data_IF_420072223112
#
_entry.id   IF_420072223112
#
_cell.length_a   1.000
_cell.length_b   1.000
_cell.length_c   1.000
_cell.angle_alpha   90.00
_cell.angle_beta   90.00
_cell.angle_gamma   90.00
#
_symmetry.space_group_name_H-M   'P 1'
#
loop_
_entity.id
_entity.type
_entity.pdbx_description
1 polymer ?
#
# COMPACT_ATOMS: atom_id res chain seq x y z
N UNK A 1 25.26 66.00 2.23
CA UNK A 1 23.94 65.61 2.62
C UNK A 1 23.90 64.35 1.02
N UNK A 2 24.83 64.40 0.35
CA UNK A 2 24.91 63.46 -0.86
C UNK A 2 25.50 62.01 -0.64
N UNK A 3 26.31 62.02 -0.29
CA UNK A 3 27.43 61.23 0.31
C UNK A 3 26.42 60.22 1.21
N UNK A 4 25.86 60.91 2.58
CA UNK A 4 25.05 59.66 3.16
C UNK A 4 23.58 59.14 2.47
N UNK A 5 23.18 60.02 1.52
CA UNK A 5 21.95 59.01 0.78
C UNK A 5 22.56 58.31 0.27
N UNK A 6 23.87 58.13 -0.59
CA UNK A 6 24.43 56.95 -1.11
C UNK A 6 24.84 55.83 -0.24
N UNK A 7 25.27 56.28 0.85
CA UNK A 7 25.40 55.25 1.64
C UNK A 7 24.10 54.76 1.96
N UNK A 8 23.31 55.29 2.38
CA UNK A 8 21.48 54.36 2.46
C UNK A 8 21.38 53.67 1.02
N UNK A 9 21.52 54.09 0.39
CA UNK A 9 20.84 53.35 -1.09
C UNK A 9 21.85 52.21 -1.59
N UNK A 10 22.85 52.17 -0.97
CA UNK A 10 24.46 51.11 -1.14
C UNK A 10 23.51 50.02 -0.31
N UNK A 11 23.41 50.09 0.88
CA UNK A 11 22.50 49.35 2.22
C UNK A 11 21.09 49.13 1.74
N UNK A 12 20.43 49.67 1.17
CA UNK A 12 19.04 49.01 0.61
C UNK A 12 19.51 48.14 -0.55
N UNK A 13 19.92 48.71 -1.19
CA UNK A 13 20.55 47.44 -2.44
C UNK A 13 21.05 46.22 -1.98
N UNK A 14 22.03 45.91 -1.13
CA UNK A 14 22.09 44.76 -0.41
C UNK A 14 21.24 44.11 0.08
N UNK A 15 20.39 44.80 0.92
CA UNK A 15 19.20 44.04 1.64
C UNK A 15 18.58 43.17 0.51
N UNK A 16 18.09 44.14 -0.59
CA UNK A 16 17.17 43.79 -1.60
C UNK A 16 17.97 42.43 -2.46
N UNK A 17 19.56 42.44 -2.60
CA UNK A 17 19.60 41.31 -3.43
C UNK A 17 19.77 40.10 -2.15
N UNK A 18 20.03 40.32 -1.12
CA UNK A 18 19.94 39.00 -0.23
C UNK A 18 18.36 38.62 -0.03
N UNK A 19 17.03 39.64 -0.05
CA UNK A 19 16.36 39.14 0.22
C UNK A 19 15.73 38.53 -1.34
N UNK A 20 16.34 39.10 -2.29
CA UNK A 20 16.02 38.24 -3.75
C UNK A 20 16.84 36.68 -3.77
N UNK A 21 17.65 36.86 -3.22
CA UNK A 21 18.54 35.11 -3.44
C UNK A 21 17.81 34.18 -2.31
N UNK A 22 17.04 34.75 -1.25
CA UNK A 22 16.21 33.92 -0.18
C UNK A 22 14.88 33.53 -1.19
N UNK A 23 14.28 34.70 -1.58
CA UNK A 23 12.94 34.04 -3.07
C UNK A 23 13.55 33.26 -3.73
N UNK A 24 14.34 33.39 -4.43
CA UNK A 24 14.86 32.60 -5.16
C UNK A 24 15.13 31.24 -4.89
N UNK A 25 15.80 30.92 -3.77
CA UNK A 25 16.09 29.61 -2.97
C UNK A 25 14.19 28.86 -2.94
N UNK A 26 14.03 29.74 -2.20
CA UNK A 26 12.30 29.45 -1.75
C UNK A 26 11.58 29.10 -3.49
N UNK A 27 11.56 30.02 -4.26
CA UNK A 27 11.19 28.96 -5.39
C UNK A 27 11.14 27.61 -5.42
N UNK A 28 12.60 28.10 -5.71
CA UNK A 28 13.69 26.46 -6.13
C UNK A 28 12.66 25.55 -5.59
N UNK A 29 12.71 25.39 -4.33
CA UNK A 29 12.38 24.64 -3.32
C UNK A 29 10.52 24.28 -3.48
N UNK A 30 9.78 25.44 -3.42
CA UNK A 30 8.40 24.52 -4.54
C UNK A 30 8.35 24.22 -5.50
N UNK A 31 9.06 24.92 -6.52
CA UNK A 31 9.51 24.19 -7.55
C UNK A 31 9.41 22.58 -7.35
N UNK A 32 10.28 22.24 -6.91
CA UNK A 32 10.62 20.76 -6.92
C UNK A 32 9.59 19.95 -6.26
N UNK A 33 8.97 20.62 -5.63
CA UNK A 33 7.42 20.02 -4.42
C UNK A 33 6.38 19.86 -5.27
N UNK A 34 6.34 20.76 -6.37
CA UNK A 34 4.94 20.91 -7.58
C UNK A 34 5.36 19.68 -8.15
N UNK A 35 6.91 19.34 -8.89
CA UNK A 35 7.46 18.17 -9.79
C UNK A 35 6.95 16.58 -8.92
N UNK A 36 7.23 16.99 -7.52
CA UNK A 36 6.86 15.52 -7.42
C UNK A 36 4.94 14.79 -6.87
N UNK A 37 4.34 16.39 -6.75
CA UNK A 37 3.18 16.63 -6.62
C UNK A 37 2.28 16.16 -7.94
N UNK A 38 3.07 16.88 -9.30
CA UNK A 38 2.57 16.29 -10.85
C UNK A 38 2.93 14.59 -11.26
N UNK A 39 3.56 14.37 -10.05
CA UNK A 39 4.28 12.85 -10.85
C UNK A 39 3.64 11.85 -9.67
N UNK A 40 3.06 12.37 -8.66
CA UNK A 40 2.39 11.37 -8.23
C UNK A 40 1.01 11.11 -8.83
N UNK A 41 1.02 10.18 -9.00
CA UNK A 41 -0.61 9.27 -9.69
C UNK A 41 -1.63 9.14 -8.24
N UNK A 42 -1.97 9.86 -7.90
CA UNK A 42 -2.55 9.76 -6.82
C UNK A 42 -3.96 8.69 -7.11
N UNK A 43 -4.73 8.61 -8.35
CA UNK A 43 -5.19 7.86 -8.59
C UNK A 43 -5.25 6.88 -8.15
N UNK A 44 -3.66 6.23 -9.00
CA UNK A 44 -3.73 4.93 -9.09
C UNK A 44 -3.49 4.63 -7.77
N UNK A 45 -2.51 5.31 -6.94
CA UNK A 45 -2.10 5.36 -5.41
C UNK A 45 -3.75 4.89 -4.92
N UNK A 46 -4.41 5.75 -4.97
CA UNK A 46 -5.65 5.36 -4.18
C UNK A 46 -6.25 4.14 -4.44
N UNK A 47 -6.55 3.64 -5.53
CA UNK A 47 -7.02 2.45 -6.25
C UNK A 47 -6.05 1.29 -6.01
N UNK A 48 -4.82 1.14 -5.54
CA UNK A 48 -3.97 0.34 -5.16
C UNK A 48 -4.21 0.01 -3.71
N UNK A 49 -4.18 1.19 -2.84
CA UNK A 49 -4.44 0.56 -1.70
C UNK A 49 -6.13 0.32 -0.79
N UNK A 50 -6.98 0.64 -1.81
CA UNK A 50 -8.46 0.50 -1.89
C UNK A 50 -8.58 -0.86 -2.12
N UNK A 51 -7.91 -1.80 -2.88
CA UNK A 51 -8.09 -2.85 -3.69
C UNK A 51 -7.20 -3.89 -2.74
N UNK A 52 -6.55 -3.46 -2.10
CA UNK A 52 -5.44 -4.37 -0.71
C UNK A 52 -6.46 -4.71 -0.06
N UNK A 53 -6.92 -3.16 0.88
CA UNK A 53 -8.17 -3.00 1.60
C UNK A 53 -9.54 -4.22 1.47
N UNK A 54 -9.83 -4.00 0.48
CA UNK A 54 -10.95 -4.54 0.09
C UNK A 54 -10.58 -6.31 -0.15
N UNK A 55 -9.02 -6.91 -0.69
CA UNK A 55 -8.89 -7.89 -0.57
C UNK A 55 -9.04 -8.27 0.58
N UNK A 56 -8.27 -8.09 1.43
CA UNK A 56 -8.28 -8.31 2.87
C UNK A 56 -9.50 -8.29 3.56
N UNK A 57 -10.49 -7.62 3.38
CA UNK A 57 -11.74 -7.72 3.98
C UNK A 57 -12.54 -8.87 3.20
N UNK A 58 -12.62 -9.30 1.87
CA UNK A 58 -13.21 -10.06 1.16
C UNK A 58 -12.38 -11.33 1.78
N UNK A 59 -10.98 -11.55 1.95
CA UNK A 59 -10.41 -12.79 2.01
C UNK A 59 -11.23 -13.49 3.90
N UNK A 60 -10.90 -12.26 4.75
CA UNK A 60 -11.51 -12.09 6.02
C UNK A 60 -13.14 -12.64 6.06
N UNK A 61 -14.13 -11.88 5.27
CA UNK A 61 -15.32 -12.14 4.94
C UNK A 61 -15.40 -14.12 4.76
N UNK A 62 -14.67 -14.14 3.86
CA UNK A 62 -14.99 -16.03 2.91
C UNK A 62 -14.36 -17.05 3.85
N UNK A 63 -13.00 -16.37 4.87
CA UNK A 63 -12.76 -17.60 5.88
C UNK A 63 -13.65 -17.56 7.28
N UNK A 64 -14.35 -16.68 7.54
CA UNK A 64 -14.77 -16.79 8.59
C UNK A 64 -16.12 -17.20 9.44
N UNK A 65 -17.01 -17.56 8.58
CA UNK A 65 -17.71 -18.59 7.96
C UNK A 65 -17.13 -19.83 8.58
N UNK A 66 -16.24 -20.31 8.03
CA UNK A 66 -15.75 -21.83 7.48
C UNK A 66 -14.83 -21.84 9.18
N UNK A 67 -14.17 -20.54 9.31
CA UNK A 67 -13.19 -20.49 11.06
C UNK A 67 -14.56 -21.34 11.88
N UNK A 68 -15.86 -20.25 11.89
CA UNK A 68 -16.73 -20.67 12.78
C UNK A 68 -17.52 -22.29 12.99
N UNK A 69 -17.78 -22.77 11.57
CA UNK A 69 -17.74 -23.98 11.64
C UNK A 69 -17.48 -25.38 12.04
N UNK A 70 -15.71 -24.91 11.36
CA UNK A 70 -14.82 -25.79 11.86
C UNK A 70 -14.96 -25.80 13.57
N UNK A 71 -14.33 -24.55 14.06
CA UNK A 71 -13.95 -23.89 15.32
C UNK A 71 -13.40 -25.38 16.43
N UNK A 72 -14.60 -25.54 16.71
CA UNK A 72 -15.35 -26.79 17.32
C UNK A 72 -15.41 -28.08 16.96
N UNK A 73 -15.23 -28.64 15.48
CA UNK A 73 -15.18 -29.92 15.13
C UNK A 73 -14.32 -30.77 15.07
N UNK A 74 -13.72 -31.68 15.90
CA UNK A 74 -12.80 -32.20 15.67
C UNK A 74 -12.34 -32.90 14.69
N UNK A 75 -10.55 -32.89 15.13
CA UNK A 75 -9.49 -33.01 13.67
C UNK A 75 -10.09 -34.32 12.80
N UNK A 76 -10.36 -35.52 12.99
CA UNK A 76 -10.79 -36.40 12.72
C UNK A 76 -11.78 -36.45 11.58
N UNK A 77 -12.96 -35.40 12.60
CA UNK A 77 -14.28 -34.92 11.46
C UNK A 77 -14.13 -34.08 10.78
N UNK A 78 -13.05 -32.88 10.75
CA UNK A 78 -12.28 -32.23 9.39
C UNK A 78 -12.13 -32.94 8.40
N UNK A 79 -11.17 -34.06 8.66
CA UNK A 79 -10.34 -34.94 8.07
C UNK A 79 -11.66 -35.82 7.23
N UNK A 80 -12.65 -36.68 7.78
CA UNK A 80 -13.07 -37.14 7.33
C UNK A 80 -14.38 -36.38 5.92
N UNK A 81 -14.98 -35.15 6.40
CA UNK A 81 -15.30 -34.03 5.99
C UNK A 81 -14.54 -33.98 4.33
N UNK A 82 -12.85 -33.61 4.62
CA UNK A 82 -12.43 -32.59 3.70
C UNK A 82 -12.02 -34.13 2.63
N UNK A 83 -11.77 -35.32 3.19
CA UNK A 83 -11.73 -36.46 2.62
C UNK A 83 -12.78 -36.33 1.54
N UNK A 84 -13.72 -36.79 2.00
CA UNK A 84 -15.09 -37.23 1.77
C UNK A 84 -15.82 -36.06 0.41
N UNK A 85 -15.22 -34.62 0.49
CA UNK A 85 -15.65 -33.82 -0.63
C UNK A 85 -14.49 -33.86 -1.36
N UNK A 86 -13.20 -34.16 -1.05
CA UNK A 86 -12.41 -34.15 -2.20
C UNK A 86 -12.26 -35.55 -2.69
N UNK A 87 -12.29 -37.02 -2.29
CA UNK A 87 -12.92 -38.29 -2.95
C UNK A 87 -13.54 -38.20 -3.76
N UNK A 88 -14.96 -37.65 -3.50
CA UNK A 88 -16.37 -38.18 -4.00
C UNK A 88 -16.63 -36.93 -5.65
N UNK A 89 -15.60 -35.84 -5.66
CA UNK A 89 -15.56 -35.32 -6.61
C UNK A 89 -14.26 -35.12 -7.10
N UNK A 90 -13.39 -36.31 -6.96
CA UNK A 90 -11.97 -35.97 -7.88
C UNK A 90 -11.79 -34.62 -7.92
N UNK A 91 -11.85 -33.40 -6.90
CA UNK A 91 -11.19 -32.40 -7.04
C UNK A 91 -10.02 -32.27 -6.71
N UNK A 92 -9.05 -32.74 -5.93
CA UNK A 92 -7.52 -32.72 -6.22
C UNK A 92 -6.85 -32.95 -7.17
N UNK A 93 -7.21 -33.11 -8.01
CA UNK A 93 -6.83 -33.70 -9.85
C UNK A 93 -7.24 -32.17 -10.24
N UNK A 94 -7.84 -31.05 -9.96
CA UNK A 94 -7.85 -29.91 -10.55
C UNK A 94 -6.95 -29.30 -10.21
N UNK A 95 -6.13 -29.32 -9.56
CA UNK A 95 -5.33 -28.43 -8.83
C UNK A 95 -4.38 -28.80 -8.10
N UNK A 96 -2.94 -28.17 -8.70
CA UNK A 96 -1.59 -28.57 -7.94
C UNK A 96 -1.92 -28.19 -6.65
N UNK A 97 -2.16 -27.19 -5.99
CA UNK A 97 -2.27 -26.67 -4.25
C UNK A 97 -3.29 -27.99 -3.83
N UNK A 98 -4.13 -28.71 -4.23
CA UNK A 98 -5.13 -29.68 -4.09
C UNK A 98 -4.60 -30.90 -3.69
N UNK A 99 -3.90 -30.82 -5.07
CA UNK A 99 -2.76 -32.71 -4.99
C UNK A 99 -1.98 -32.64 -3.64
N UNK A 100 -0.94 -31.48 -3.25
CA UNK A 100 -0.28 -31.31 -2.13
C UNK A 100 -0.70 -31.40 -1.19
N UNK A 101 -1.94 -30.79 -0.86
CA UNK A 101 -3.02 -30.70 0.67
C UNK A 101 -3.50 -32.28 0.56
N UNK A 102 -3.53 -33.00 -0.50
CA UNK A 102 -4.07 -34.81 -0.65
C UNK A 102 -3.08 -35.53 -0.20
N UNK A 103 -1.77 -35.41 -0.84
CA UNK A 103 -0.45 -36.04 -0.56
C UNK A 103 -0.20 -35.91 1.11
N UNK A 104 -0.64 -34.76 1.96
CA UNK A 104 -0.09 -34.17 2.90
C UNK A 104 -0.93 -35.05 4.87
N UNK A 105 -2.19 -34.79 3.74
CA UNK A 105 -3.19 -35.67 4.41
C UNK A 105 -2.72 -36.98 4.87
N UNK A 106 -2.79 -37.62 3.52
CA UNK A 106 -2.01 -38.89 3.18
C UNK A 106 -1.15 -39.57 4.21
N UNK A 107 0.09 -38.62 4.08
CA UNK A 107 0.77 -39.45 5.10
C UNK A 107 1.01 -38.90 6.77
N UNK A 108 0.12 -38.44 7.21
CA UNK A 108 -0.37 -38.24 8.73
C UNK A 108 -1.13 -39.49 8.98
#
# INVERSE_FOLDING_TARGET
MMMKRIGELEHIMENLIQENKRLKQWLDSHGARLYTLEQLDIPHQVSKAVDEVVTDAVDWAMQAPLRNRFRDLPEADMKEILHQRIWETNSYKSHEDHMQLYEALEKL
#
